data_IF_977515118765
#
_entry.id   IF_977515118765
#
_cell.length_a   1.000
_cell.length_b   1.000
_cell.length_c   1.000
_cell.angle_alpha   90.00
_cell.angle_beta   90.00
_cell.angle_gamma   90.00
#
_symmetry.space_group_name_H-M   'P 1'
#
loop_
_entity.id
_entity.type
_entity.pdbx_description
1 polymer ?
#
# COMPACT_ATOMS: atom_id res chain seq x y z
N UNK A 1 -14.10 11.90 14.10
CA UNK A 1 -13.79 12.54 12.94
C UNK A 1 -12.37 12.34 12.91
N UNK A 2 -11.46 12.34 11.53
CA UNK A 2 -10.47 12.24 11.44
C UNK A 2 -8.61 13.42 12.45
N UNK A 3 -9.39 14.25 12.56
CA UNK A 3 -8.82 15.11 13.37
C UNK A 3 -8.83 14.60 14.77
N UNK A 4 -9.96 13.81 15.31
CA UNK A 4 -9.67 13.05 16.67
C UNK A 4 -8.26 12.03 16.54
N UNK A 5 -7.76 11.63 15.73
CA UNK A 5 -6.75 10.76 15.82
C UNK A 5 -5.29 11.55 15.43
N UNK A 6 -5.72 13.00 15.24
CA UNK A 6 -4.14 13.92 14.36
C UNK A 6 -3.75 13.66 13.08
N UNK A 7 -5.07 12.88 12.26
CA UNK A 7 -4.43 12.92 11.11
C UNK A 7 -4.26 13.95 10.04
N UNK A 8 -3.17 14.41 9.52
CA UNK A 8 -3.06 15.59 8.02
C UNK A 8 -3.63 14.60 7.13
N UNK A 9 -4.47 15.60 6.92
CA UNK A 9 -4.98 15.57 5.35
C UNK A 9 -4.81 16.51 4.13
N UNK A 10 -4.10 16.21 3.23
CA UNK A 10 -3.24 17.42 2.37
C UNK A 10 -4.99 17.39 1.58
N UNK A 11 -5.88 17.88 1.36
CA UNK A 11 -6.91 18.00 0.32
C UNK A 11 -6.91 19.09 -0.74
N UNK A 12 -5.56 20.07 -1.07
CA UNK A 12 -5.33 21.06 -2.09
C UNK A 12 -4.84 20.27 -2.86
N UNK A 13 -4.68 18.99 -2.92
CA UNK A 13 -4.48 18.14 -4.36
C UNK A 13 -2.92 18.91 -4.62
N UNK A 14 -2.46 19.73 -4.41
CA UNK A 14 -0.92 20.61 -4.90
C UNK A 14 0.41 19.15 -4.42
N UNK A 15 0.90 18.90 -5.35
CA UNK A 15 2.10 17.98 -5.41
C UNK A 15 1.56 16.54 -5.20
N UNK A 16 0.31 16.29 -5.47
CA UNK A 16 -0.01 14.69 -4.50
C UNK A 16 -0.32 13.74 -5.94
N UNK A 17 -0.46 14.35 -7.43
CA UNK A 17 -0.67 13.57 -8.29
C UNK A 17 0.34 12.33 -8.88
N UNK A 18 1.66 12.65 -7.76
CA UNK A 18 2.15 11.17 -8.00
C UNK A 18 1.69 9.81 -7.38
N UNK A 19 1.15 10.38 -5.92
CA UNK A 19 0.35 8.90 -5.24
C UNK A 19 -0.85 8.78 -5.73
N UNK A 20 -1.61 9.85 -6.38
CA UNK A 20 -2.45 10.01 -6.68
C UNK A 20 -2.39 8.49 -8.38
N UNK A 21 -1.81 8.54 -8.95
CA UNK A 21 -1.26 7.89 -10.50
C UNK A 21 -0.75 6.43 -9.48
N UNK A 22 0.07 6.09 -8.25
CA UNK A 22 0.37 4.97 -7.97
C UNK A 22 -1.08 4.08 -7.50
N UNK A 23 -1.87 5.29 -6.93
CA UNK A 23 -3.30 4.43 -6.15
C UNK A 23 -4.27 4.06 -7.19
N UNK A 24 -4.40 5.02 -8.48
CA UNK A 24 -4.88 4.39 -9.75
C UNK A 24 -4.39 2.80 -10.57
N UNK A 25 -3.65 3.27 -10.96
CA UNK A 25 -2.13 1.68 -11.07
C UNK A 25 -2.97 0.64 -10.15
N UNK A 26 -2.61 0.80 -9.16
CA UNK A 26 -3.15 -0.18 -8.20
C UNK A 26 -4.46 -0.92 -8.20
N UNK A 27 -5.51 0.13 -8.16
CA UNK A 27 -6.51 0.09 -8.46
C UNK A 27 -7.42 -0.49 -10.01
N UNK A 28 -6.52 -0.70 -11.05
CA UNK A 28 -6.33 -0.95 -12.31
C UNK A 28 -6.01 -2.33 -12.18
N UNK A 29 -5.22 -2.72 -11.42
CA UNK A 29 -4.63 -4.02 -11.20
C UNK A 29 -5.43 -4.44 -10.83
N UNK A 30 -6.44 -4.03 -9.41
CA UNK A 30 -7.06 -4.87 -8.52
C UNK A 30 -8.36 -5.24 -9.54
N UNK A 31 -9.12 -4.45 -9.98
CA UNK A 31 -10.14 -4.05 -11.08
C UNK A 31 -9.71 -5.66 -12.01
N UNK A 32 -8.81 -5.77 -12.78
CA UNK A 32 -8.74 -6.60 -13.77
C UNK A 32 -8.24 -8.31 -12.71
N UNK A 33 -7.54 -8.19 -11.83
CA UNK A 33 -7.11 -9.56 -11.65
C UNK A 33 -8.10 -9.84 -10.40
N UNK A 34 -8.55 -9.39 -9.94
CA UNK A 34 -9.69 -9.80 -8.62
C UNK A 34 -11.06 -9.28 -9.39
N UNK A 35 -11.65 -10.76 -9.45
CA UNK A 35 -12.64 -10.02 -10.09
C UNK A 35 -13.93 -9.16 -8.16
N UNK A 36 -14.64 -8.59 -8.48
CA UNK A 36 -15.10 -7.74 -7.25
C UNK A 36 -15.70 -7.99 -5.86
N UNK A 37 -15.56 -9.73 -5.83
CA UNK A 37 -16.25 -10.43 -4.76
C UNK A 37 -14.96 -10.57 -3.56
N UNK A 38 -13.80 -10.65 -4.25
CA UNK A 38 -12.28 -11.13 -3.31
C UNK A 38 -11.52 -9.80 -3.41
N UNK A 39 -11.45 -9.03 -3.39
CA UNK A 39 -10.59 -7.83 -2.68
C UNK A 39 -9.57 -7.87 -1.75
N UNK A 40 -10.19 -8.25 -0.48
CA UNK A 40 -9.31 -8.79 0.46
C UNK A 40 -8.28 -9.63 0.45
N UNK A 41 -8.94 -10.74 -0.25
CA UNK A 41 -7.80 -11.79 -0.48
C UNK A 41 -7.24 -12.02 -1.72
N UNK A 42 -7.21 -10.86 -2.42
CA UNK A 42 -6.22 -10.48 -3.40
C UNK A 42 -5.13 -9.42 -2.80
N UNK A 43 -5.96 -8.64 -2.12
CA UNK A 43 -4.62 -8.04 -1.42
C UNK A 43 -3.61 -8.67 -0.27
N UNK A 44 -4.78 -9.46 0.27
CA UNK A 44 -4.00 -10.25 1.39
C UNK A 44 -2.56 -10.83 1.17
N UNK A 45 -2.85 -11.67 -0.49
CA UNK A 45 -2.01 -12.76 -1.75
C UNK A 45 -0.45 -11.35 -1.68
N UNK A 46 -1.13 -10.41 -2.28
CA UNK A 46 0.25 -9.23 -2.52
C UNK A 46 1.11 -8.41 -1.40
N UNK A 47 0.68 -8.71 -0.53
CA UNK A 47 0.83 -7.96 1.17
C UNK A 47 1.98 -9.57 1.52
N UNK A 48 1.55 -10.58 1.43
CA UNK A 48 2.06 -11.34 1.97
C UNK A 48 2.52 -12.34 1.70
N UNK A 49 2.55 -12.66 0.62
CA UNK A 49 3.11 -13.83 -0.60
C UNK A 49 3.46 -13.62 -1.92
N UNK A 50 2.71 -12.29 -2.79
CA UNK A 50 3.86 -11.93 -3.49
C UNK A 50 5.07 -11.36 -3.55
N UNK A 51 6.40 -11.98 -3.47
CA UNK A 51 7.35 -10.87 -3.97
C UNK A 51 7.69 -9.85 -5.14
N UNK A 52 8.10 -8.79 -4.71
CA UNK A 52 8.18 -7.44 -5.93
C UNK A 52 9.05 -7.58 -6.06
N UNK A 53 9.98 -7.36 -7.43
CA UNK A 53 11.01 -6.95 -8.04
C UNK A 53 11.27 -5.50 -7.44
N UNK A 54 10.63 -4.33 -7.16
CA UNK A 54 10.53 -2.97 -6.45
C UNK A 54 11.38 -3.09 -5.14
N UNK A 55 11.17 -4.21 -4.63
CA UNK A 55 11.11 -4.50 -2.99
C UNK A 55 12.56 -5.57 -2.97
N UNK A 56 13.96 -5.25 -4.46
CA UNK A 56 14.33 -6.81 -4.09
C UNK A 56 13.57 -7.86 -3.61
N UNK A 57 12.93 -8.81 -4.45
CA UNK A 57 12.11 -9.87 -4.28
C UNK A 57 11.33 -9.84 -2.55
N UNK A 58 11.37 -8.89 -2.05
CA UNK A 58 10.15 -8.94 -0.73
C UNK A 58 9.16 -8.76 -0.77
N UNK A 59 8.16 -9.12 0.07
CA UNK A 59 6.83 -9.15 0.14
C UNK A 59 6.50 -7.20 0.78
N UNK A 60 5.29 -6.95 0.78
CA UNK A 60 5.19 -5.52 1.21
C UNK A 60 5.19 -5.87 2.61
N UNK A 61 4.87 -6.72 3.63
CA UNK A 61 4.25 -7.09 4.61
C UNK A 61 6.64 -7.01 5.31
N UNK A 62 7.08 -7.67 4.73
CA UNK A 62 8.82 -7.53 4.86
C UNK A 62 8.93 -6.60 5.31
N UNK A 63 9.24 -5.76 3.64
CA UNK A 63 9.80 -4.83 3.39
C UNK A 63 9.07 -3.66 4.57
N UNK A 64 7.72 -3.36 4.64
CA UNK A 64 7.26 -2.49 5.72
C UNK A 64 7.20 -2.85 7.45
N UNK A 65 7.07 -3.68 7.40
CA UNK A 65 6.91 -4.37 9.02
C UNK A 65 8.43 -4.98 9.39
N UNK A 66 9.30 -5.69 8.51
CA UNK A 66 11.14 -6.01 8.87
C UNK A 66 11.45 -4.34 8.96
N UNK A 67 11.14 -3.25 8.36
CA UNK A 67 11.70 -2.06 8.08
C UNK A 67 11.62 -1.39 9.97
N UNK A 68 10.23 -1.22 9.87
CA UNK A 68 9.50 -0.88 11.19
C UNK A 68 10.08 -1.96 12.26
N UNK A 69 10.37 -2.92 12.13
CA UNK A 69 11.00 -3.67 13.50
C UNK A 69 12.82 -3.30 13.89
N UNK A 70 13.32 -3.07 12.60
CA UNK A 70 14.36 -2.01 12.82
C UNK A 70 14.71 -0.68 13.34
N UNK A 71 13.31 -0.26 12.74
CA UNK A 71 13.27 1.62 13.04
C UNK A 71 13.04 1.22 14.45
N UNK A 72 12.37 0.97 15.79
CA UNK A 72 11.99 0.86 16.75
C UNK A 72 12.90 -0.11 17.50
N UNK A 73 13.46 -1.02 17.40
CA UNK A 73 15.21 -1.54 17.71
C UNK A 73 16.50 -0.50 18.14
N UNK A 74 16.87 0.66 17.18
CA UNK A 74 17.73 1.84 17.58
C UNK A 74 17.21 3.39 18.67
#
# INVERSE_FOLDING_TARGET
MLTAASVSISMDGKGAWRDNVFVERLWRTIKYEAVMRAYDRYLAFCNGRRPHSSLDGRTPDEAYFGAQAMATAA
#
